data_IF_994779939351
#
_entry.id   IF_994779939351
#
_cell.length_a   1.000
_cell.length_b   1.000
_cell.length_c   1.000
_cell.angle_alpha   90.00
_cell.angle_beta   90.00
_cell.angle_gamma   90.00
#
_symmetry.space_group_name_H-M   'P 1'
#
loop_
_entity.id
_entity.type
_entity.pdbx_description
1 polymer ?
#
# COMPACT_ATOMS: atom_id res chain seq x y z
N UNK A 1 -16.45 17.39 17.02
CA UNK A 1 -16.09 18.15 15.60
C UNK A 1 -17.23 18.91 15.48
N UNK A 2 -18.29 19.31 16.01
CA UNK A 2 -20.00 20.02 15.11
C UNK A 2 -20.13 20.54 16.26
N UNK A 3 -19.59 19.44 17.88
CA UNK A 3 -19.73 20.71 18.91
C UNK A 3 -19.42 21.67 19.13
N UNK A 4 -17.76 21.35 18.78
CA UNK A 4 -16.28 22.01 18.69
C UNK A 4 -17.05 23.37 18.06
N UNK A 5 -17.32 23.26 16.98
CA UNK A 5 -17.87 24.31 15.71
C UNK A 5 -18.68 25.07 16.10
N UNK A 6 -19.32 24.75 17.07
CA UNK A 6 -20.68 25.11 17.80
C UNK A 6 -20.38 26.53 19.07
N UNK A 7 -19.21 25.74 19.75
CA UNK A 7 -18.76 26.46 21.21
C UNK A 7 -17.87 27.41 20.20
N UNK A 8 -17.39 27.76 19.21
CA UNK A 8 -16.09 28.42 18.65
C UNK A 8 -17.22 29.48 17.94
N UNK A 9 -18.42 28.77 17.20
CA UNK A 9 -19.41 29.77 16.49
C UNK A 9 -19.56 31.12 17.69
N UNK A 10 -20.49 29.92 18.52
CA UNK A 10 -20.79 30.90 19.98
C UNK A 10 -20.05 32.00 20.40
N UNK A 11 -18.68 31.57 20.91
CA UNK A 11 -17.35 32.66 21.28
C UNK A 11 -17.20 33.77 20.24
N UNK A 12 -17.39 33.14 18.93
CA UNK A 12 -17.28 34.63 17.92
C UNK A 12 -18.18 35.66 17.85
N UNK A 13 -20.00 35.01 18.05
CA UNK A 13 -20.61 35.64 18.63
C UNK A 13 -21.31 36.43 19.49
N UNK A 14 -20.10 36.36 20.46
CA UNK A 14 -20.53 36.84 21.84
C UNK A 14 -21.50 35.90 22.57
N UNK A 15 -22.36 34.88 22.04
CA UNK A 15 -22.93 34.16 22.63
C UNK A 15 -22.66 33.12 23.89
N UNK A 16 -23.25 33.30 25.22
CA UNK A 16 -22.87 32.12 26.22
C UNK A 16 -23.46 30.54 25.41
N UNK A 17 -22.32 30.38 25.34
CA UNK A 17 -23.31 28.31 25.17
C UNK A 17 -23.83 27.86 26.46
N UNK A 18 -24.79 27.26 26.14
CA UNK A 18 -25.33 26.41 27.39
C UNK A 18 -24.91 24.99 27.19
N UNK A 19 -23.66 24.98 27.91
CA UNK A 19 -23.47 23.61 27.49
C UNK A 19 -23.23 22.77 29.11
N UNK A 20 -24.09 22.05 29.29
CA UNK A 20 -24.12 21.36 30.57
C UNK A 20 -22.20 20.14 30.50
N UNK A 21 -21.63 20.22 31.38
CA UNK A 21 -20.42 19.60 31.10
C UNK A 21 -20.43 18.60 31.58
N UNK A 22 -21.60 17.64 32.55
CA UNK A 22 -22.10 16.16 32.74
C UNK A 22 -22.66 15.81 31.06
N UNK A 23 -23.37 16.41 30.55
CA UNK A 23 -23.57 16.07 29.29
C UNK A 23 -22.67 16.29 28.32
N UNK A 24 -21.72 17.11 27.99
CA UNK A 24 -20.45 17.06 27.03
C UNK A 24 -19.75 15.60 27.64
N UNK A 25 -19.19 15.53 28.66
CA UNK A 25 -18.61 14.13 28.79
C UNK A 25 -19.28 13.35 28.43
N UNK A 26 -20.84 12.81 28.72
CA UNK A 26 -21.13 12.13 28.07
C UNK A 26 -21.08 11.69 26.79
N UNK A 27 -21.46 12.91 25.87
CA UNK A 27 -21.20 12.95 24.43
C UNK A 27 -20.26 12.42 23.80
N UNK A 28 -19.10 12.88 24.95
CA UNK A 28 -17.66 12.40 24.38
C UNK A 28 -17.73 11.22 24.34
N UNK A 29 -17.75 10.48 25.37
CA UNK A 29 -17.84 9.10 25.48
C UNK A 29 -18.52 7.78 24.41
N UNK A 30 -19.64 8.85 24.15
CA UNK A 30 -20.84 8.05 22.98
C UNK A 30 -19.85 8.07 21.66
N UNK A 31 -19.40 9.40 21.30
CA UNK A 31 -18.33 9.60 19.74
C UNK A 31 -17.24 8.80 19.88
N UNK A 32 -16.54 8.09 20.72
CA UNK A 32 -15.68 7.83 21.00
C UNK A 32 -16.00 6.35 20.92
N UNK A 33 -16.60 5.84 22.01
CA UNK A 33 -17.80 3.90 21.01
C UNK A 33 -18.38 3.90 19.94
N UNK A 34 -18.78 5.19 19.26
CA UNK A 34 -19.19 4.96 17.87
C UNK A 34 -18.00 4.85 16.82
N UNK A 35 -16.87 5.34 17.16
CA UNK A 35 -15.51 5.85 16.16
C UNK A 35 -14.85 4.68 16.47
N UNK A 36 -14.72 4.21 17.31
CA UNK A 36 -14.01 2.60 17.44
C UNK A 36 -14.96 1.68 17.18
N UNK A 37 -16.40 1.73 16.67
CA UNK A 37 -16.97 0.73 16.27
C UNK A 37 -16.68 0.58 15.15
N UNK A 38 -16.76 2.11 14.34
CA UNK A 38 -16.55 2.17 13.03
C UNK A 38 -15.37 1.68 12.47
N UNK A 39 -14.11 2.02 13.04
CA UNK A 39 -12.70 2.00 12.96
C UNK A 39 -12.49 0.07 12.67
N UNK A 40 -13.02 -0.59 13.73
CA UNK A 40 -13.08 -1.97 14.06
C UNK A 40 -14.03 -2.39 12.44
N UNK A 41 -15.07 -2.05 12.18
CA UNK A 41 -16.05 -2.50 11.01
C UNK A 41 -15.43 -2.40 9.75
N UNK A 42 -15.04 -0.92 9.68
CA UNK A 42 -13.29 -0.94 8.71
C UNK A 42 -12.41 -1.39 8.20
N UNK A 43 -11.74 -2.10 9.41
CA UNK A 43 -10.71 -2.86 9.33
C UNK A 43 -10.90 -4.25 9.21
N UNK A 44 -12.03 -5.01 9.55
CA UNK A 44 -12.60 -6.28 9.31
C UNK A 44 -12.81 -6.26 7.64
N UNK A 45 -13.49 -5.36 7.53
CA UNK A 45 -13.81 -5.23 5.68
C UNK A 45 -13.02 -5.49 4.78
N UNK A 46 -11.69 -4.15 5.33
CA UNK A 46 -10.65 -4.19 4.89
C UNK A 46 -9.74 -6.14 4.39
N UNK A 47 -10.10 -6.18 5.70
CA UNK A 47 -9.41 -7.83 5.92
C UNK A 47 -10.32 -8.99 5.13
N UNK A 48 -11.17 -8.71 4.88
CA UNK A 48 -12.43 -9.42 4.21
C UNK A 48 -11.88 -9.37 2.69
N UNK A 49 -11.52 -7.96 2.12
CA UNK A 49 -11.81 -7.87 1.04
C UNK A 49 -9.87 -8.35 0.53
N UNK A 50 -9.15 -8.10 1.65
CA UNK A 50 -7.48 -8.71 1.20
C UNK A 50 -7.71 -10.21 1.21
N UNK A 51 -8.20 -10.89 1.58
CA UNK A 51 -8.14 -12.09 1.29
C UNK A 51 -9.08 -12.44 0.32
N UNK A 52 -10.36 -12.22 0.00
CA UNK A 52 -10.58 -12.42 -1.17
C UNK A 52 -9.69 -11.91 -2.10
N UNK A 53 -9.25 -11.23 -2.43
CA UNK A 53 -8.11 -10.48 -3.56
C UNK A 53 -7.50 -11.80 -3.62
N UNK A 54 -6.63 -12.58 -2.26
CA UNK A 54 -5.70 -13.29 -2.24
C UNK A 54 -6.09 -15.04 -2.25
N UNK A 55 -7.10 -14.90 -2.43
CA UNK A 55 -7.92 -16.35 -2.53
C UNK A 55 -7.77 -16.45 -4.00
N UNK A 56 -7.76 -15.56 -5.03
CA UNK A 56 -8.28 -15.69 -6.50
C UNK A 56 -6.73 -16.18 -7.05
N UNK A 57 -5.64 -15.28 -6.10
CA UNK A 57 -4.16 -15.41 -6.73
C UNK A 57 -3.41 -16.27 -5.70
N UNK A 58 -3.42 -17.62 -5.54
CA UNK A 58 -2.86 -18.31 -4.80
C UNK A 58 -1.33 -18.50 -5.22
N UNK A 59 -0.46 -18.88 -5.07
CA UNK A 59 0.95 -18.51 -5.07
C UNK A 59 1.75 -17.24 -5.19
N UNK A 60 1.11 -16.35 -5.28
CA UNK A 60 1.26 -15.00 -5.26
C UNK A 60 2.29 -14.71 -4.06
N UNK A 61 3.91 -14.39 -4.80
CA UNK A 61 5.02 -13.86 -4.25
C UNK A 61 4.68 -12.64 -3.09
N UNK A 62 5.22 -12.31 -1.78
CA UNK A 62 5.25 -11.37 -1.26
C UNK A 62 6.05 -11.13 -0.60
N UNK A 63 6.64 -9.82 -0.23
CA UNK A 63 8.03 -9.74 0.64
C UNK A 63 6.96 -8.96 1.69
N UNK A 64 7.65 -9.59 3.10
CA UNK A 64 7.02 -9.48 4.26
C UNK A 64 8.12 -9.45 5.20
N UNK A 65 7.38 -8.98 6.53
CA UNK A 65 8.26 -8.80 7.68
C UNK A 65 7.77 -9.86 9.21
N UNK A 66 8.29 -10.41 9.50
CA UNK A 66 8.04 -11.22 10.71
C UNK A 66 7.36 -10.34 11.81
N UNK A 67 6.04 -10.78 12.29
CA UNK A 67 5.58 -9.78 13.13
C UNK A 67 5.09 -10.33 14.53
N UNK A 68 5.37 -11.88 14.41
CA UNK A 68 5.22 -12.64 15.45
C UNK A 68 5.92 -13.78 15.71
N UNK A 69 6.77 -14.42 16.18
CA UNK A 69 7.72 -16.03 16.46
C UNK A 69 7.32 -16.41 17.23
N UNK A 70 6.52 -17.91 17.46
CA UNK A 70 5.97 -18.67 18.70
C UNK A 70 6.35 -20.11 18.22
N UNK A 71 6.20 -21.35 18.97
CA UNK A 71 6.35 -22.53 19.18
C UNK A 71 6.00 -23.46 17.88
N UNK A 72 4.81 -22.89 17.61
CA UNK A 72 4.13 -23.47 16.29
C UNK A 72 4.28 -23.07 14.63
N UNK A 73 5.43 -21.95 14.84
CA UNK A 73 5.34 -21.14 13.57
C UNK A 73 5.77 -19.12 13.65
N UNK A 74 5.56 -18.73 12.34
CA UNK A 74 5.85 -17.69 12.18
C UNK A 74 4.87 -16.59 11.68
N UNK A 75 4.47 -15.72 12.52
CA UNK A 75 3.48 -14.93 11.79
C UNK A 75 4.22 -13.86 11.14
N UNK A 76 3.68 -13.28 10.01
CA UNK A 76 4.09 -12.51 8.80
C UNK A 76 3.40 -11.65 8.20
N UNK A 77 3.86 -10.36 8.20
CA UNK A 77 2.58 -8.72 7.42
C UNK A 77 3.39 -8.79 6.40
N UNK A 78 2.49 -9.07 5.17
CA UNK A 78 3.10 -8.45 4.04
C UNK A 78 3.32 -7.03 4.23
N UNK A 79 4.65 -6.73 3.03
CA UNK A 79 4.80 -5.19 3.03
C UNK A 79 3.97 -4.43 2.42
N UNK A 80 4.05 -4.60 0.79
CA UNK A 80 3.05 -4.27 -0.41
C UNK A 80 1.18 -4.26 -0.22
N UNK A 81 0.87 -5.66 0.70
CA UNK A 81 -0.33 -6.09 0.88
C UNK A 81 0.01 -6.19 2.26
N UNK A 82 -0.87 -5.30 3.12
CA UNK A 82 -0.94 -5.66 4.51
C UNK A 82 -1.82 -6.50 5.38
N UNK A 83 -1.49 -8.11 4.24
CA UNK A 83 -1.99 -8.83 4.81
C UNK A 83 -1.32 -9.63 6.14
N UNK A 84 -1.86 -10.24 6.67
CA UNK A 84 -1.11 -10.51 7.94
C UNK A 84 -1.56 -12.16 7.48
N UNK A 85 -0.08 -13.47 7.69
CA UNK A 85 -0.56 -14.34 7.37
C UNK A 85 0.22 -15.38 8.51
N UNK A 86 0.09 -16.91 8.56
CA UNK A 86 0.98 -17.40 9.29
C UNK A 86 1.72 -18.66 8.42
N UNK A 87 2.78 -19.07 8.68
CA UNK A 87 3.60 -19.79 8.79
C UNK A 87 3.73 -20.93 9.29
N UNK A 88 3.51 -22.15 9.41
CA UNK A 88 3.69 -22.96 10.58
C UNK A 88 5.03 -23.64 10.41
N UNK A 89 5.49 -24.03 11.16
CA UNK A 89 6.68 -24.38 11.99
C UNK A 89 7.07 -25.94 11.17
N UNK A 90 5.73 -26.56 10.79
CA UNK A 90 5.87 -27.96 9.62
C UNK A 90 6.56 -27.67 8.21
N UNK A 91 5.70 -26.23 7.70
CA UNK A 91 6.00 -26.06 6.29
C UNK A 91 7.78 -25.08 6.22
N UNK A 92 8.00 -24.83 7.25
CA UNK A 92 9.85 -24.62 7.25
C UNK A 92 10.82 -26.19 7.02
N UNK A 93 10.53 -26.85 6.02
CA UNK A 93 11.13 -28.15 5.71
C UNK A 93 12.37 -28.46 5.85
N UNK A 94 13.65 -27.00 5.62
CA UNK A 94 14.54 -27.45 5.62
C UNK A 94 15.80 -27.54 7.02
N UNK A 95 14.96 -27.38 8.37
CA UNK A 95 15.55 -27.77 9.26
C UNK A 95 14.84 -28.13 10.67
N UNK A 96 14.98 -28.54 11.60
CA UNK A 96 14.09 -28.92 12.67
C UNK A 96 14.38 -27.43 14.21
N UNK A 97 13.13 -26.82 14.00
CA UNK A 97 13.43 -25.24 14.49
C UNK A 97 12.90 -25.73 16.30
N UNK A 98 13.47 -25.11 17.06
CA UNK A 98 13.21 -25.05 18.69
C UNK A 98 13.02 -23.46 18.78
N UNK A 99 12.00 -23.43 19.66
CA UNK A 99 11.64 -21.78 19.93
C UNK A 99 12.68 -21.26 21.34
N UNK A 100 13.06 -20.82 20.94
CA UNK A 100 13.69 -19.66 22.27
C UNK A 100 13.59 -18.47 22.95
N UNK A 101 12.78 -18.67 23.75
CA UNK A 101 12.07 -18.09 24.88
C UNK A 101 12.58 -16.92 25.03
N UNK A 102 14.27 -16.47 25.47
CA UNK A 102 14.67 -15.33 26.10
C UNK A 102 15.05 -14.57 24.77
N UNK A 103 15.33 -15.05 23.48
CA UNK A 103 15.49 -14.17 22.25
C UNK A 103 14.49 -14.06 21.08
N UNK A 104 13.32 -14.58 21.80
CA UNK A 104 12.11 -14.62 21.01
C UNK A 104 12.05 -15.31 19.17
N UNK A 105 12.73 -15.79 19.40
CA UNK A 105 13.18 -16.96 18.05
C UNK A 105 13.28 -18.21 17.92
N UNK A 106 12.95 -18.49 16.44
CA UNK A 106 13.00 -19.78 16.24
C UNK A 106 14.37 -20.40 15.79
N UNK A 107 15.04 -21.53 16.28
CA UNK A 107 16.48 -21.43 16.19
C UNK A 107 16.52 -22.70 15.29
N UNK A 108 16.88 -22.65 14.03
CA UNK A 108 17.51 -24.83 13.39
C UNK A 108 18.49 -25.37 13.98
N UNK A 109 18.25 -26.29 14.14
CA UNK A 109 19.20 -27.46 14.69
C UNK A 109 20.65 -27.56 13.89
N UNK A 110 20.66 -27.67 12.31
CA UNK A 110 21.43 -28.18 11.61
C UNK A 110 21.93 -26.91 10.73
N UNK A 111 20.95 -25.89 10.26
CA UNK A 111 20.85 -24.88 9.21
C UNK A 111 21.76 -24.05 9.84
N UNK A 112 21.24 -23.44 11.47
CA UNK A 112 22.02 -22.49 12.22
C UNK A 112 20.62 -21.22 12.14
N UNK A 113 20.10 -21.59 10.97
CA UNK A 113 19.10 -20.36 10.69
C UNK A 113 17.96 -20.04 11.68
N UNK A 114 17.99 -18.69 12.00
CA UNK A 114 17.18 -17.87 13.12
C UNK A 114 16.08 -16.70 12.49
N UNK A 115 15.01 -17.13 12.74
CA UNK A 115 14.16 -16.47 12.55
C UNK A 115 13.62 -15.80 14.00
N UNK A 116 13.52 -13.96 13.66
CA UNK A 116 13.37 -13.20 14.54
C UNK A 116 12.51 -12.12 14.27
N UNK A 117 11.81 -12.00 15.51
CA UNK A 117 10.97 -10.32 15.12
C UNK A 117 11.34 -9.14 14.38
N UNK A 118 11.10 -8.84 13.07
CA UNK A 118 11.43 -7.72 12.26
C UNK A 118 12.34 -8.44 10.93
N UNK A 119 12.61 -9.76 10.97
CA UNK A 119 13.50 -10.04 10.18
C UNK A 119 12.23 -10.35 8.84
N UNK A 120 13.30 -9.64 7.67
CA UNK A 120 12.44 -9.93 6.18
C UNK A 120 12.21 -10.96 5.71
N UNK A 121 11.74 -11.90 5.30
CA UNK A 121 11.15 -12.72 4.56
C UNK A 121 10.45 -12.54 3.49
N UNK A 122 10.54 -13.58 2.06
CA UNK A 122 10.36 -13.81 0.76
C UNK A 122 8.90 -14.77 0.97
N UNK A 123 7.57 -14.42 0.89
CA UNK A 123 6.62 -15.59 0.95
C UNK A 123 5.65 -15.76 -0.06
N UNK A 124 5.21 -16.98 -0.79
CA UNK A 124 3.94 -16.94 -1.06
C UNK A 124 2.78 -17.79 -0.49
N UNK A 125 1.62 -17.08 -0.92
CA UNK A 125 0.54 -17.50 -0.81
C UNK A 125 0.26 -18.77 -0.63
N UNK A 126 0.21 -19.47 0.44
CA UNK A 126 -0.63 -21.17 0.35
C UNK A 126 -1.48 -21.16 0.36
N UNK A 127 -2.37 -21.13 1.51
CA UNK A 127 -3.81 -21.25 1.87
C UNK A 127 -4.28 -20.10 2.16
N UNK A 128 -5.86 -19.34 1.49
CA UNK A 128 -6.67 -19.06 1.67
C UNK A 128 -7.68 -19.50 2.58
N UNK A 129 -8.67 -18.97 3.88
CA UNK A 129 -9.76 -19.78 4.18
C UNK A 129 -10.29 -18.56 4.87
N UNK A 130 -11.67 -18.28 3.73
CA UNK A 130 -12.13 -16.96 4.09
C UNK A 130 -13.33 -16.99 5.25
N UNK A 131 -13.99 -17.82 5.51
CA UNK A 131 -14.72 -18.11 7.10
C UNK A 131 -13.76 -18.26 8.12
N UNK A 132 -12.27 -18.95 8.02
CA UNK A 132 -11.85 -19.08 9.19
C UNK A 132 -11.05 -17.34 9.51
N UNK A 133 -10.87 -16.54 8.11
CA UNK A 133 -10.15 -15.50 8.23
C UNK A 133 -8.87 -15.53 8.28
N UNK A 134 -8.46 -16.48 7.42
CA UNK A 134 -7.01 -17.20 8.30
C UNK A 134 -6.12 -17.29 6.67
N UNK A 135 -5.29 -16.44 6.64
CA UNK A 135 -4.07 -16.66 5.34
C UNK A 135 -2.52 -17.89 5.97
N UNK A 136 -2.87 -18.11 5.30
CA UNK A 136 -1.27 -19.66 5.74
C UNK A 136 -0.14 -19.01 4.74
N UNK A 137 0.97 -18.86 5.06
CA UNK A 137 2.06 -18.63 3.88
C UNK A 137 3.00 -19.43 3.50
N UNK A 138 3.57 -19.88 2.82
CA UNK A 138 4.79 -20.79 2.73
C UNK A 138 6.31 -19.51 2.35
N UNK A 139 7.17 -20.02 3.11
CA UNK A 139 8.20 -19.37 2.91
C UNK A 139 8.83 -19.97 1.67
N UNK A 140 9.28 -18.52 1.11
CA UNK A 140 10.22 -18.76 -0.15
C UNK A 140 11.72 -18.48 0.00
N UNK A 141 12.26 -17.33 0.90
CA UNK A 141 13.53 -16.92 1.20
C UNK A 141 13.38 -16.41 2.91
N UNK A 142 14.53 -16.66 3.34
CA UNK A 142 14.74 -15.37 4.30
C UNK A 142 15.80 -14.59 3.78
N UNK A 143 15.76 -13.20 4.64
CA UNK A 143 16.70 -12.14 3.98
C UNK A 143 17.39 -12.17 5.51
N UNK A 144 17.11 -12.41 6.22
CA UNK A 144 17.63 -11.87 7.61
C UNK A 144 17.07 -10.87 8.29
N UNK A 145 17.75 -9.82 8.81
CA UNK A 145 17.36 -8.53 9.86
C UNK A 145 17.77 -7.52 8.74
N UNK A 146 16.94 -6.44 9.10
CA UNK A 146 17.06 -5.61 7.54
C UNK A 146 18.31 -4.42 8.47
N UNK A 147 19.53 -3.99 7.65
CA UNK A 147 20.25 -2.95 8.49
C UNK A 147 19.26 -1.74 8.04
N UNK A 148 19.63 -0.74 9.29
CA UNK A 148 19.33 0.68 8.53
C UNK A 148 18.78 0.84 7.75
N UNK A 149 19.12 0.80 6.62
CA UNK A 149 19.43 1.10 5.44
C UNK A 149 18.15 0.50 4.31
N UNK A 150 17.74 -0.85 4.82
CA UNK A 150 17.02 -1.90 4.12
C UNK A 150 15.99 -1.41 3.93
N UNK A 151 15.35 -1.10 4.67
CA UNK A 151 13.52 -0.61 5.46
C UNK A 151 13.42 0.34 3.84
N UNK A 152 14.50 1.29 3.93
CA UNK A 152 14.28 2.34 3.24
C UNK A 152 14.47 2.79 1.87
N UNK A 153 15.25 1.35 1.09
CA UNK A 153 14.93 0.53 -0.11
C UNK A 153 13.71 0.08 -0.48
N UNK A 154 13.40 -0.57 0.89
CA UNK A 154 12.34 -1.33 0.18
C UNK A 154 10.81 -0.54 -0.21
N UNK A 155 10.82 0.51 0.56
CA UNK A 155 10.04 1.67 0.56
C UNK A 155 10.19 2.65 -0.68
N UNK A 156 11.20 2.51 -1.19
CA UNK A 156 11.29 3.76 -2.13
C UNK A 156 10.96 2.48 -3.61
N UNK A 157 11.53 1.15 -3.78
CA UNK A 157 11.05 0.52 -5.10
C UNK A 157 10.36 0.04 -5.57
N UNK A 158 8.42 0.77 -4.21
CA UNK A 158 7.67 1.02 -4.74
C UNK A 158 6.86 1.80 -5.71
N UNK A 159 7.95 3.01 -5.06
CA UNK A 159 7.61 4.15 -5.79
C UNK A 159 8.30 4.15 -7.35
N UNK A 160 9.54 3.16 -7.70
CA UNK A 160 9.62 3.13 -8.99
C UNK A 160 8.95 2.81 -10.08
N UNK A 161 8.78 1.12 -9.83
CA UNK A 161 7.91 0.18 -10.44
C UNK A 161 6.50 0.83 -11.51
N UNK A 162 5.89 2.14 -10.67
CA UNK A 162 4.60 3.07 -11.02
C UNK A 162 4.49 3.97 -12.11
N UNK A 163 6.27 4.24 -11.31
CA UNK A 163 6.55 5.59 -12.69
C UNK A 163 7.68 5.35 -13.67
N UNK A 164 7.82 3.74 -13.40
CA UNK A 164 8.16 3.23 -14.79
C UNK A 164 7.04 3.01 -15.96
N UNK A 165 5.96 2.36 -15.45
CA UNK A 165 4.95 1.95 -16.14
C UNK A 165 3.96 2.83 -17.03
N UNK A 166 4.22 4.46 -16.14
CA UNK A 166 3.99 5.34 -16.38
C UNK A 166 4.86 6.11 -18.02
N UNK A 167 5.94 6.03 -17.85
CA UNK A 167 7.34 6.14 -18.81
C UNK A 167 7.10 5.48 -19.65
N UNK A 168 6.50 4.20 -19.74
CA UNK A 168 6.59 3.14 -21.19
C UNK A 168 5.38 3.71 -21.84
N UNK A 169 4.44 4.54 -21.40
CA UNK A 169 2.98 4.60 -21.91
C UNK A 169 3.28 6.26 -22.62
N UNK A 170 4.20 6.80 -21.65
CA UNK A 170 4.57 8.55 -22.10
C UNK A 170 5.26 8.40 -23.27
N UNK A 171 6.27 7.31 -23.00
CA UNK A 171 7.18 7.17 -24.33
C UNK A 171 7.36 7.43 -25.85
N UNK A 172 6.15 7.81 -26.29
CA UNK A 172 5.92 8.12 -27.97
C UNK A 172 5.18 8.82 -28.03
N UNK A 173 5.71 10.63 -27.31
CA UNK A 173 5.65 11.84 -27.43
C UNK A 173 6.97 12.56 -27.18
N UNK A 174 7.74 12.44 -29.38
CA UNK A 174 9.02 13.01 -29.36
C UNK A 174 8.98 14.35 -28.86
N UNK A 175 9.70 14.73 -28.08
CA UNK A 175 9.94 16.05 -27.44
C UNK A 175 10.38 16.61 -28.17
N UNK A 176 9.61 17.69 -29.21
CA UNK A 176 9.79 18.50 -30.18
C UNK A 176 10.55 19.96 -29.25
N UNK A 177 11.56 20.10 -30.03
CA UNK A 177 12.19 21.54 -29.04
C UNK A 177 11.46 22.40 -29.81
N UNK A 178 11.96 23.78 -29.02
CA UNK A 178 10.83 24.72 -29.12
C UNK A 178 11.75 25.54 -30.40
N UNK A 179 12.45 25.41 -31.02
CA UNK A 179 13.27 25.70 -32.43
C UNK A 179 12.08 24.69 -33.75
N UNK A 180 11.99 23.41 -33.51
CA UNK A 180 11.30 22.71 -34.23
C UNK A 180 10.17 23.04 -34.53
N UNK A 181 9.31 23.51 -33.18
CA UNK A 181 7.80 24.04 -32.89
C UNK A 181 7.30 25.51 -33.92
N UNK A 182 8.79 25.88 -34.29
CA UNK A 182 8.91 27.47 -34.90
C UNK A 182 8.40 27.02 -36.63
N UNK A 183 9.80 26.32 -36.30
CA UNK A 183 9.64 25.55 -37.97
C UNK A 183 8.83 24.83 -38.68
N UNK A 184 7.76 24.24 -37.74
CA UNK A 184 6.89 23.76 -38.09
C UNK A 184 5.53 24.64 -38.14
N UNK A 185 5.93 25.78 -37.51
CA UNK A 185 4.57 26.43 -37.42
C UNK A 185 4.84 27.41 -38.55
N UNK A 186 5.93 27.70 -39.30
CA UNK A 186 6.34 28.69 -40.43
C UNK A 186 5.90 27.73 -41.97
N UNK A 187 5.69 26.49 -41.89
CA UNK A 187 5.76 25.56 -42.77
C UNK A 187 4.05 25.65 -43.09
N UNK A 188 3.20 25.60 -42.06
CA UNK A 188 1.64 25.08 -42.07
C UNK A 188 1.37 26.85 -42.91
N UNK A 189 1.88 28.04 -42.19
CA UNK A 189 1.33 29.38 -43.14
C UNK A 189 1.83 29.59 -44.34
N UNK A 190 3.15 28.75 -44.77
CA UNK A 190 3.19 28.59 -45.97
C UNK A 190 2.48 27.68 -46.77
N UNK A 191 1.73 26.86 -46.03
CA UNK A 191 1.04 25.55 -46.93
C UNK A 191 -0.68 26.16 -46.96
N UNK A 192 -0.66 27.09 -45.90
CA UNK A 192 -1.84 27.78 -45.97
C UNK A 192 -2.39 28.76 -47.48
N UNK A 193 -1.44 29.51 -47.13
CA UNK A 193 -1.13 30.90 -48.39
C UNK A 193 -0.73 29.85 -49.50
N UNK A 194 -0.41 28.70 -50.01
CA UNK A 194 -0.51 28.03 -51.31
C UNK A 194 -1.66 27.68 -51.79
N UNK A 195 -2.48 27.42 -50.66
CA UNK A 195 -4.05 26.64 -50.80
C UNK A 195 -4.88 27.48 -51.19
N UNK A 196 -4.85 28.32 -50.55
CA UNK A 196 -5.79 29.89 -50.25
C UNK A 196 -5.13 30.38 -51.78
N UNK A 197 -4.18 30.64 -52.23
CA UNK A 197 -3.56 31.36 -53.62
C UNK A 197 -4.39 30.37 -54.91
N UNK A 198 -4.18 29.25 -54.97
CA UNK A 198 -4.67 27.92 -55.98
C UNK A 198 -5.93 28.00 -55.73
N UNK A 199 -6.73 28.41 -54.76
CA UNK A 199 -8.16 28.84 -54.56
C UNK A 199 -8.94 30.44 -55.30
N UNK A 200 -7.66 30.88 -55.54
CA UNK A 200 -8.00 32.31 -55.96
C UNK A 200 -8.08 32.22 -57.67
N UNK A 201 -6.98 31.31 -57.93
CA UNK A 201 -6.74 31.33 -59.45
C UNK A 201 -7.95 29.95 -59.94
N UNK A 202 -8.34 29.35 -59.25
CA UNK A 202 -9.48 28.74 -59.87
C UNK A 202 -11.00 29.53 -59.92
N UNK A 203 -10.67 30.47 -59.31
CA UNK A 203 -12.17 31.25 -59.45
C UNK A 203 -12.49 32.55 -60.37
N UNK A 204 -11.31 32.26 -60.81
CA UNK A 204 -10.96 33.37 -62.19
C UNK A 204 -11.34 32.53 -63.43
N UNK A 205 -11.52 31.40 -63.44
CA UNK A 205 -11.76 30.87 -64.83
C UNK A 205 -13.12 30.50 -65.22
#
# INVERSE_FOLDING_TARGET
DLTVHRLVDAMLLNFKPRINPTELVALGEHCSEREERGEAAERELTNLKLLSFLSERLGMELDGIVTGVEKYGLFVQGIALPADGFIPVEALSDDYYHFDRASHSLCGRRSGNQFRLGDLVRVAVARVDLERRQLDFRLLAHQGHPGPNTVAESLTSFGSAERDRKKDKAGKTRHVSLSERVRLQGLRKLQSKKQSAKKKSQKRR
#
